data_IF_437746236392
#
_entry.id   IF_437746236392
#
_cell.length_a   1.000
_cell.length_b   1.000
_cell.length_c   1.000
_cell.angle_alpha   90.00
_cell.angle_beta   90.00
_cell.angle_gamma   90.00
#
_symmetry.space_group_name_H-M   'P 1'
#
loop_
_entity.id
_entity.type
_entity.pdbx_description
1 polymer ?
#
# COMPACT_ATOMS: atom_id res chain seq x y z
N UNK A 1 48.36 21.17 36.46
CA UNK A 1 48.99 19.46 35.89
C UNK A 1 47.52 18.84 35.91
N UNK A 2 47.25 18.44 34.65
CA UNK A 2 46.00 17.69 34.03
C UNK A 2 46.58 16.11 34.22
N UNK A 3 45.58 15.41 34.87
CA UNK A 3 45.11 13.90 35.16
C UNK A 3 44.58 13.09 33.91
N UNK A 4 44.18 12.78 33.08
CA UNK A 4 42.81 12.07 32.07
C UNK A 4 42.89 10.78 33.10
N UNK A 5 41.75 9.95 33.21
CA UNK A 5 42.04 8.66 33.22
C UNK A 5 41.52 7.99 32.36
N UNK A 6 42.27 6.78 32.03
CA UNK A 6 42.10 5.42 30.61
C UNK A 6 40.90 5.11 30.88
N UNK A 7 40.03 4.62 29.92
CA UNK A 7 38.94 4.20 29.59
C UNK A 7 39.71 2.90 29.48
N UNK A 8 39.24 1.48 29.72
CA UNK A 8 39.24 0.17 29.31
C UNK A 8 38.35 -0.40 28.05
N UNK A 9 39.42 -0.83 26.80
CA UNK A 9 38.41 -1.56 26.05
C UNK A 9 37.99 -2.60 26.54
N UNK A 10 36.77 -3.24 26.08
CA UNK A 10 35.81 -4.18 26.19
C UNK A 10 35.64 -4.98 24.58
N UNK A 11 35.83 -5.94 23.73
CA UNK A 11 35.99 -6.15 22.72
C UNK A 11 34.48 -6.83 22.91
N UNK A 12 33.55 -6.43 21.67
CA UNK A 12 32.44 -6.78 20.87
C UNK A 12 32.07 -7.31 19.69
N UNK A 13 32.28 -8.67 19.92
CA UNK A 13 32.08 -9.49 18.61
C UNK A 13 31.14 -8.94 17.56
N UNK A 14 31.02 -8.76 16.45
CA UNK A 14 30.66 -8.33 15.51
C UNK A 14 29.94 -9.44 15.35
N UNK A 15 28.89 -9.94 14.95
CA UNK A 15 27.88 -11.20 14.21
C UNK A 15 27.42 -9.96 13.01
N UNK A 16 27.91 -11.04 11.77
CA UNK A 16 27.60 -10.40 10.55
C UNK A 16 26.87 -11.13 9.73
N UNK A 17 26.05 -10.83 10.40
CA UNK A 17 24.61 -11.50 9.02
C UNK A 17 24.41 -10.97 8.22
N UNK A 18 25.12 -11.69 7.06
CA UNK A 18 25.12 -11.07 5.46
C UNK A 18 23.79 -11.54 5.16
N UNK A 19 23.57 -9.96 4.20
CA UNK A 19 22.09 -9.95 3.30
C UNK A 19 22.51 -10.71 2.17
N UNK A 20 21.73 -11.74 1.30
CA UNK A 20 21.89 -12.71 0.84
C UNK A 20 21.05 -12.76 -0.61
N UNK A 21 20.88 -11.25 -0.96
CA UNK A 21 19.85 -10.80 -2.21
C UNK A 21 21.25 -10.38 -3.47
N UNK A 22 22.04 -10.21 -3.53
CA UNK A 22 22.85 -10.26 -4.58
C UNK A 22 23.65 -11.47 -4.94
N UNK A 23 23.28 -12.25 -5.61
CA UNK A 23 24.08 -12.78 -6.49
C UNK A 23 23.02 -14.26 -7.46
N UNK A 24 22.44 -13.54 -8.64
CA UNK A 24 21.86 -13.89 -9.47
C UNK A 24 21.66 -13.31 -11.32
N UNK A 25 22.27 -12.28 -11.34
CA UNK A 25 22.64 -11.74 -12.60
C UNK A 25 24.09 -12.42 -13.62
N UNK A 26 24.09 -13.75 -13.72
CA UNK A 26 25.39 -13.89 -14.74
C UNK A 26 24.75 -15.94 -15.58
N UNK A 27 24.10 -15.57 -16.36
CA UNK A 27 23.68 -16.70 -16.94
C UNK A 27 24.32 -16.10 -18.55
N UNK A 28 25.26 -17.27 -18.97
CA UNK A 28 25.95 -16.88 -20.33
C UNK A 28 24.85 -16.63 -21.42
N UNK A 29 25.30 -16.14 -22.48
CA UNK A 29 24.74 -15.62 -23.78
C UNK A 29 25.59 -17.07 -24.33
N UNK A 30 24.64 -18.33 -24.62
CA UNK A 30 24.94 -19.26 -25.58
C UNK A 30 23.88 -18.68 -26.59
N UNK A 31 25.08 -18.31 -28.13
CA UNK A 31 24.59 -18.47 -29.06
C UNK A 31 24.44 -20.05 -29.94
N UNK A 32 23.20 -19.84 -30.54
CA UNK A 32 23.35 -20.86 -31.48
C UNK A 32 23.23 -20.61 -32.57
N UNK A 33 24.28 -20.91 -33.33
CA UNK A 33 25.02 -20.37 -35.00
C UNK A 33 23.98 -21.45 -35.69
N UNK A 34 23.59 -20.77 -36.57
CA UNK A 34 22.79 -21.34 -38.04
C UNK A 34 23.33 -22.55 -38.65
N UNK A 35 22.54 -23.32 -39.37
CA UNK A 35 22.66 -23.57 -40.56
C UNK A 35 22.83 -25.05 -40.37
N UNK A 36 21.54 -26.16 -41.07
CA UNK A 36 20.90 -26.93 -41.45
C UNK A 36 20.15 -27.13 -42.19
N UNK A 37 20.06 -27.71 -43.50
CA UNK A 37 18.85 -27.58 -44.27
C UNK A 37 17.86 -28.46 -44.02
N UNK A 38 16.52 -28.67 -44.17
CA UNK A 38 15.83 -29.83 -44.22
C UNK A 38 15.03 -29.57 -45.94
N UNK A 39 14.69 -30.62 -46.71
CA UNK A 39 14.00 -30.52 -47.73
C UNK A 39 12.58 -31.01 -47.20
N UNK A 40 11.37 -30.52 -47.58
CA UNK A 40 9.99 -30.93 -47.49
C UNK A 40 9.96 -32.29 -48.89
N UNK A 41 9.35 -33.00 -48.71
CA UNK A 41 7.71 -33.21 -49.38
C UNK A 41 7.19 -34.30 -48.52
N UNK A 42 5.95 -34.10 -48.78
CA UNK A 42 4.76 -35.10 -49.15
C UNK A 42 3.51 -34.82 -48.03
N UNK A 43 2.49 -34.73 -48.30
CA UNK A 43 1.46 -35.08 -47.23
C UNK A 43 0.50 -36.31 -46.86
N UNK A 44 -0.12 -36.87 -45.77
CA UNK A 44 -1.40 -37.36 -45.66
C UNK A 44 -1.75 -37.62 -44.65
N UNK A 45 -3.04 -36.96 -44.37
CA UNK A 45 -3.93 -37.50 -43.63
C UNK A 45 -4.00 -37.79 -42.08
N UNK A 46 -5.18 -36.59 -41.97
CA UNK A 46 -6.61 -36.99 -40.96
C UNK A 46 -6.70 -36.17 -40.37
N UNK A 47 -8.12 -35.20 -40.94
CA UNK A 47 -8.86 -34.47 -39.71
C UNK A 47 -9.42 -35.33 -38.33
N UNK A 48 -9.12 -34.29 -37.69
CA UNK A 48 -9.96 -35.06 -36.63
C UNK A 48 -10.98 -33.85 -35.97
N UNK A 49 -12.36 -34.05 -35.71
CA UNK A 49 -12.80 -32.97 -35.50
C UNK A 49 -12.79 -32.52 -34.22
N UNK A 50 -12.41 -30.89 -34.40
CA UNK A 50 -12.41 -29.94 -33.75
C UNK A 50 -13.62 -30.04 -32.15
N UNK A 51 -13.74 -29.98 -31.61
CA UNK A 51 -14.93 -29.98 -30.24
C UNK A 51 -14.86 -28.81 -30.46
N UNK A 52 -15.82 -27.79 -30.96
CA UNK A 52 -15.34 -26.36 -30.33
C UNK A 52 -16.16 -26.64 -28.93
N UNK A 53 -14.90 -25.52 -28.74
CA UNK A 53 -15.11 -24.69 -27.02
C UNK A 53 -16.29 -23.82 -26.73
N UNK A 54 -17.13 -23.79 -26.25
CA UNK A 54 -18.20 -22.66 -26.12
C UNK A 54 -17.01 -21.28 -25.82
N UNK A 55 -17.67 -20.45 -25.69
CA UNK A 55 -16.70 -18.85 -26.43
C UNK A 55 -16.25 -18.45 -24.94
N UNK A 56 -14.82 -17.90 -25.43
CA UNK A 56 -13.83 -17.06 -24.43
C UNK A 56 -14.42 -15.64 -23.76
N UNK A 57 -15.66 -15.68 -23.84
CA UNK A 57 -15.78 -14.19 -23.13
C UNK A 57 -16.14 -13.80 -21.62
N UNK A 58 -15.55 -14.99 -20.88
CA UNK A 58 -15.16 -14.29 -19.68
C UNK A 58 -13.50 -13.81 -19.54
N UNK A 59 -13.08 -13.23 -20.98
CA UNK A 59 -11.51 -12.97 -20.48
C UNK A 59 -11.82 -11.74 -20.02
N UNK A 60 -10.99 -11.31 -18.94
CA UNK A 60 -10.58 -10.54 -18.07
C UNK A 60 -11.54 -9.22 -18.05
N UNK A 61 -12.05 -9.32 -16.91
CA UNK A 61 -12.78 -8.01 -16.24
C UNK A 61 -11.31 -8.27 -15.66
N UNK A 62 -10.25 -7.57 -15.81
CA UNK A 62 -9.00 -7.25 -15.56
C UNK A 62 -8.73 -6.21 -14.38
N UNK A 63 -9.09 -5.01 -14.27
CA UNK A 63 -8.78 -4.48 -12.81
C UNK A 63 -10.15 -3.38 -12.82
N UNK A 64 -10.91 -2.99 -13.82
CA UNK A 64 -12.03 -1.77 -13.35
C UNK A 64 -13.22 -2.62 -12.29
N UNK A 65 -12.93 -3.81 -12.70
CA UNK A 65 -14.15 -4.24 -11.34
C UNK A 65 -13.56 -4.87 -9.99
N UNK A 66 -12.68 -4.35 -9.68
CA UNK A 66 -11.83 -4.29 -8.63
C UNK A 66 -12.22 -3.10 -7.81
N UNK A 67 -12.96 -3.24 -6.73
CA UNK A 67 -13.38 -2.12 -5.67
C UNK A 67 -13.11 -2.94 -4.37
N UNK A 68 -11.87 -2.14 -3.85
CA UNK A 68 -11.43 -1.85 -2.50
C UNK A 68 -11.27 -1.05 -1.69
N UNK A 69 -11.64 -1.11 -0.56
CA UNK A 69 -11.60 0.39 0.44
C UNK A 69 -10.92 -0.04 1.14
N UNK A 70 -10.25 1.52 2.25
CA UNK A 70 -9.23 0.83 3.49
C UNK A 70 -9.61 2.06 3.91
N UNK A 71 -9.91 2.08 5.37
CA UNK A 71 -10.34 2.95 6.76
C UNK A 71 -9.26 2.16 7.74
N UNK A 72 -9.17 3.28 8.63
CA UNK A 72 -8.51 4.74 8.50
C UNK A 72 -7.76 5.19 7.18
N UNK A 73 -7.73 5.68 6.44
CA UNK A 73 -6.36 5.57 5.41
C UNK A 73 -5.68 6.81 5.42
N UNK A 74 -5.49 7.69 6.78
CA UNK A 74 -5.07 8.93 6.99
C UNK A 74 -5.11 8.53 8.23
N UNK A 75 -3.27 9.01 9.48
CA UNK A 75 -2.92 8.68 10.44
C UNK A 75 -2.12 9.59 10.91
N UNK A 76 -1.92 10.59 11.96
CA UNK A 76 -1.35 11.81 11.94
C UNK A 76 -0.35 10.79 13.17
N UNK A 77 0.98 11.03 12.91
CA UNK A 77 2.05 11.38 13.72
C UNK A 77 2.27 12.28 14.50
N UNK A 78 1.87 12.27 15.97
CA UNK A 78 1.97 13.18 16.32
C UNK A 78 3.18 13.76 17.35
N UNK A 79 4.27 12.90 18.05
CA UNK A 79 5.36 12.49 18.34
C UNK A 79 6.06 11.62 18.00
N UNK A 80 7.03 11.23 18.72
CA UNK A 80 8.05 10.44 18.50
C UNK A 80 8.42 8.93 18.77
N UNK A 81 7.05 8.56 19.73
CA UNK A 81 6.40 7.42 20.10
C UNK A 81 5.82 6.05 19.57
N UNK A 82 6.03 5.62 19.89
CA UNK A 82 5.60 4.00 19.07
C UNK A 82 4.06 4.42 18.84
N UNK A 83 3.39 4.07 17.59
CA UNK A 83 2.24 3.60 17.78
C UNK A 83 1.92 2.22 16.85
N UNK A 84 0.78 2.33 16.89
CA UNK A 84 -0.17 0.77 16.61
C UNK A 84 -1.72 1.12 16.37
N UNK A 85 -1.63 1.04 14.96
CA UNK A 85 -3.11 1.15 14.14
C UNK A 85 -3.19 0.24 13.33
N UNK A 86 -4.77 0.13 13.43
CA UNK A 86 -5.46 -1.31 12.81
C UNK A 86 -6.16 -0.50 11.58
N UNK A 87 -5.72 -0.90 10.11
CA UNK A 87 -7.00 -0.21 8.98
C UNK A 87 -7.45 -1.35 8.27
N UNK A 88 -8.62 -1.56 8.41
CA UNK A 88 -9.21 -2.43 7.75
C UNK A 88 -9.62 -2.23 6.15
N UNK A 89 -9.35 -3.08 5.21
CA UNK A 89 -8.96 -2.90 3.68
C UNK A 89 -10.52 -4.39 3.37
N UNK A 90 -11.05 -3.75 3.21
CA UNK A 90 -12.49 -4.17 2.35
C UNK A 90 -12.53 -4.54 1.17
N UNK A 91 -12.96 -5.67 0.71
CA UNK A 91 -13.15 -5.93 -0.68
C UNK A 91 -14.67 -5.92 -1.36
N UNK A 92 -15.08 -5.02 -1.88
CA UNK A 92 -16.05 -5.09 -2.49
C UNK A 92 -16.70 -5.63 -3.98
N UNK A 93 -15.82 -6.35 -4.20
CA UNK A 93 -16.06 -7.19 -5.18
C UNK A 93 -16.44 -8.53 -5.33
N UNK A 94 -17.26 -9.47 -6.07
CA UNK A 94 -17.80 -10.77 -5.96
C UNK A 94 -16.50 -12.01 -5.86
N UNK A 95 -15.17 -11.70 -6.30
CA UNK A 95 -14.33 -12.74 -6.25
C UNK A 95 -13.06 -11.62 -5.73
N UNK A 96 -12.28 -12.92 -5.10
CA UNK A 96 -11.07 -12.76 -4.34
C UNK A 96 -10.30 -11.74 -4.78
N UNK A 97 -9.50 -11.14 -4.05
CA UNK A 97 -8.51 -10.39 -4.47
C UNK A 97 -7.10 -10.66 -3.55
N UNK A 98 -5.86 -10.57 -4.27
CA UNK A 98 -4.78 -11.12 -3.60
C UNK A 98 -3.85 -9.19 -3.07
N UNK A 99 -3.45 -9.19 -2.11
CA UNK A 99 -2.60 -7.83 -1.96
C UNK A 99 -1.41 -7.97 -1.68
N UNK A 100 -0.32 -7.21 -1.77
CA UNK A 100 0.83 -6.85 -1.00
C UNK A 100 1.25 -5.17 -0.38
N UNK A 101 1.16 -4.67 0.70
CA UNK A 101 1.71 -3.66 1.22
C UNK A 101 3.42 -3.62 1.19
N UNK A 102 3.44 -2.53 0.20
CA UNK A 102 4.64 -1.69 0.03
C UNK A 102 4.56 -0.44 1.38
N UNK A 103 5.97 0.04 1.82
CA UNK A 103 6.02 1.08 2.82
C UNK A 103 7.16 1.81 2.15
N UNK A 104 7.13 3.36 2.06
CA UNK A 104 8.24 4.30 2.08
C UNK A 104 8.92 4.20 3.31
N UNK A 105 9.40 3.60 4.39
CA UNK A 105 10.11 3.29 5.77
C UNK A 105 10.40 2.74 6.11
N UNK A 106 10.50 1.17 5.74
CA UNK A 106 10.21 0.27 6.35
C UNK A 106 11.57 -0.04 7.72
N UNK A 107 12.03 0.81 7.78
CA UNK A 107 12.64 0.53 8.73
C UNK A 107 12.49 0.78 10.38
N UNK A 108 11.07 2.13 10.21
CA UNK A 108 10.22 2.68 11.00
C UNK A 108 9.26 1.51 11.46
N UNK A 109 8.79 0.94 10.20
CA UNK A 109 7.38 0.30 10.57
C UNK A 109 7.43 -0.88 10.03
N UNK A 110 6.42 -1.75 10.99
CA UNK A 110 6.62 -2.78 10.90
C UNK A 110 4.89 -3.56 10.38
N UNK A 111 4.64 -4.12 9.55
CA UNK A 111 3.21 -4.71 8.54
C UNK A 111 2.54 -5.46 8.74
N UNK A 112 1.67 -5.52 9.37
CA UNK A 112 1.09 -7.78 9.30
C UNK A 112 -0.47 -7.30 9.28
N UNK A 113 -0.54 -8.20 8.31
CA UNK A 113 -0.05 -9.26 7.05
C UNK A 113 0.63 -8.19 5.97
N UNK A 114 1.81 -8.28 5.58
CA UNK A 114 1.95 -8.07 4.50
C UNK A 114 1.54 -8.31 3.42
N UNK A 115 1.75 -9.81 2.54
CA UNK A 115 0.46 -10.21 2.17
C UNK A 115 -0.53 -11.13 2.30
N UNK A 116 -1.65 -11.02 1.82
CA UNK A 116 -3.12 -11.75 1.69
C UNK A 116 -3.78 -12.08 1.18
N UNK A 117 -4.72 -12.87 0.74
CA UNK A 117 -5.93 -13.05 0.09
C UNK A 117 -7.34 -12.43 1.24
N UNK A 118 -7.75 -11.82 0.36
CA UNK A 118 -9.44 -11.46 0.27
C UNK A 118 -9.99 -11.97 -0.18
N UNK A 119 -11.27 -12.77 0.37
CA UNK A 119 -12.38 -13.30 -0.52
C UNK A 119 -12.81 -12.11 -0.92
N UNK A 120 -14.27 -12.68 -1.85
CA UNK A 120 -14.84 -11.65 -2.30
C UNK A 120 -16.00 -11.38 -0.95
N UNK A 121 -16.71 -10.31 -1.10
CA UNK A 121 -17.61 -9.34 -0.24
C UNK A 121 -16.84 -8.87 1.01
N UNK A 122 -15.95 -9.54 1.44
CA UNK A 122 -14.76 -9.89 2.56
C UNK A 122 -13.95 -8.51 2.86
N UNK A 123 -13.54 -8.91 4.50
CA UNK A 123 -12.09 -7.57 4.66
C UNK A 123 -10.96 -8.38 5.24
N UNK A 124 -9.92 -7.43 5.38
CA UNK A 124 -8.93 -8.13 6.41
C UNK A 124 -8.58 -6.86 7.06
N UNK A 125 -7.82 -6.90 7.98
CA UNK A 125 -7.69 -5.95 9.41
C UNK A 125 -5.66 -6.40 8.75
N UNK A 126 -4.75 -5.13 8.56
CA UNK A 126 -3.53 -4.54 8.13
C UNK A 126 -3.13 -3.70 9.71
N UNK A 127 -2.51 -4.62 10.29
CA UNK A 127 -2.01 -3.76 11.51
C UNK A 127 -0.71 -3.39 11.09
N UNK A 128 -0.27 -1.89 11.27
CA UNK A 128 0.41 -1.07 11.23
C UNK A 128 1.49 -0.30 12.52
N UNK A 129 2.58 -0.90 12.63
CA UNK A 129 3.30 -0.67 14.12
C UNK A 129 4.25 0.32 13.62
N UNK A 130 4.38 1.66 14.63
CA UNK A 130 5.41 1.99 14.33
C UNK A 130 6.14 2.39 15.77
N UNK A 131 7.36 1.77 15.06
CA UNK A 131 8.51 2.19 16.40
C UNK A 131 8.92 3.72 16.60
N UNK A 132 9.18 3.70 17.96
CA UNK A 132 9.98 5.13 18.19
C UNK A 132 11.16 5.30 17.39
N UNK A 133 10.82 6.67 16.61
CA UNK A 133 11.41 7.24 15.86
C UNK A 133 11.08 9.22 15.73
N UNK A 134 12.01 9.64 15.42
CA UNK A 134 11.58 11.26 14.50
C UNK A 134 10.44 10.97 13.77
N UNK A 135 9.45 11.92 13.73
CA UNK A 135 8.46 12.53 13.59
C UNK A 135 8.54 12.28 11.49
N UNK A 136 8.13 12.06 11.00
CA UNK A 136 8.41 11.76 9.63
C UNK A 136 6.56 11.22 8.85
N UNK A 137 6.66 11.91 7.80
CA UNK A 137 5.24 11.37 7.06
C UNK A 137 6.01 10.36 5.91
N UNK A 138 4.94 9.49 6.16
CA UNK A 138 5.04 8.02 5.92
C UNK A 138 3.73 7.73 4.67
N UNK A 139 4.05 6.69 3.66
CA UNK A 139 3.28 6.84 2.80
C UNK A 139 3.43 5.15 2.54
N UNK A 140 2.19 3.96 2.48
CA UNK A 140 1.97 2.71 2.25
C UNK A 140 0.70 2.57 1.37
N UNK A 141 1.67 1.88 -0.34
CA UNK A 141 0.90 1.62 -1.02
C UNK A 141 0.70 0.04 -0.80
N UNK A 142 -0.69 -0.33 -1.17
CA UNK A 142 -1.34 -1.28 -1.16
C UNK A 142 -1.71 -1.23 -2.71
N UNK A 143 -0.93 -2.42 -2.93
CA UNK A 143 -1.42 -3.22 -4.63
C UNK A 143 -2.17 -4.22 -4.50
N UNK A 144 -2.93 -4.03 -5.27
CA UNK A 144 -4.52 -5.79 -5.03
C UNK A 144 -4.20 -5.66 -6.85
N UNK A 145 -4.71 -7.25 -6.67
CA UNK A 145 -4.57 -8.60 -7.94
C UNK A 145 -5.49 -9.20 -7.88
N UNK A 146 -6.46 -9.14 -8.80
CA UNK A 146 -7.39 -10.32 -8.79
C UNK A 146 -6.93 -11.29 -8.60
N UNK A 147 -6.99 -12.56 -7.47
CA UNK A 147 -6.53 -13.79 -7.61
C UNK A 147 -7.40 -14.44 -7.97
N UNK A 148 -6.71 -15.54 -8.83
CA UNK A 148 -7.17 -17.01 -9.05
C UNK A 148 -6.44 -18.18 -9.27
N UNK A 149 -6.53 -19.00 -8.35
CA UNK A 149 -5.56 -20.10 -8.29
C UNK A 149 -4.66 -20.39 -9.63
N UNK A 150 -5.83 -20.98 -10.31
CA UNK A 150 -5.88 -21.33 -11.86
C UNK A 150 -4.42 -20.37 -12.28
N UNK A 151 -4.54 -19.14 -12.23
CA UNK A 151 -3.07 -18.87 -12.64
C UNK A 151 -1.36 -19.16 -11.85
N UNK A 152 -1.99 -19.74 -10.83
CA UNK A 152 -0.29 -19.94 -10.30
C UNK A 152 0.89 -21.27 -10.89
N UNK A 153 1.28 -21.22 -11.87
CA UNK A 153 2.27 -22.40 -12.42
C UNK A 153 2.01 -23.68 -12.11
N UNK A 154 2.18 -24.60 -12.73
CA UNK A 154 1.40 -25.86 -12.29
C UNK A 154 2.54 -26.80 -13.06
N UNK A 155 2.88 -27.75 -12.34
CA UNK A 155 4.18 -28.88 -12.73
C UNK A 155 3.24 -30.20 -12.65
N UNK A 156 2.91 -30.70 -13.72
CA UNK A 156 1.91 -32.57 -13.58
C UNK A 156 1.25 -31.96 -12.50
N UNK A 157 0.02 -31.39 -13.48
CA UNK A 157 -1.22 -30.92 -12.51
C UNK A 157 -1.24 -30.08 -11.13
N UNK A 158 0.23 -30.42 -10.48
CA UNK A 158 0.16 -29.52 -8.99
C UNK A 158 0.54 -27.81 -9.44
N UNK A 159 0.83 -27.27 -8.52
CA UNK A 159 1.13 -26.01 -8.23
C UNK A 159 2.42 -25.95 -7.89
N UNK A 160 3.40 -25.48 -8.86
CA UNK A 160 5.16 -25.90 -9.05
C UNK A 160 5.16 -24.57 -7.77
N UNK A 161 4.98 -23.78 -6.84
CA UNK A 161 5.61 -22.69 -6.73
C UNK A 161 5.47 -23.57 -5.10
N UNK A 162 6.10 -23.27 -4.03
CA UNK A 162 6.29 -23.19 -2.46
C UNK A 162 5.21 -22.23 -2.41
N UNK A 163 4.29 -22.51 -1.07
CA UNK A 163 3.26 -21.91 -0.35
C UNK A 163 3.66 -20.34 -0.57
N UNK A 164 4.90 -19.89 -0.18
CA UNK A 164 5.38 -18.99 0.56
C UNK A 164 5.57 -17.98 -0.19
N UNK A 165 6.14 -18.41 -1.62
CA UNK A 165 6.41 -17.92 -2.97
C UNK A 165 4.53 -17.63 -4.02
N UNK A 166 3.14 -18.30 -3.72
CA UNK A 166 2.63 -18.19 -4.09
C UNK A 166 2.12 -17.03 -4.36
N UNK A 167 1.50 -16.44 -3.11
CA UNK A 167 1.08 -15.07 -3.12
C UNK A 167 1.98 -13.79 -3.91
N UNK A 168 3.42 -13.94 -3.97
CA UNK A 168 4.34 -13.20 -4.30
C UNK A 168 4.40 -13.23 -5.75
N UNK A 169 4.00 -14.26 -6.28
CA UNK A 169 4.11 -15.24 -7.98
C UNK A 169 2.91 -13.90 -8.90
N UNK A 170 1.93 -13.35 -8.16
CA UNK A 170 1.23 -12.76 -8.92
C UNK A 170 1.87 -10.85 -8.88
N UNK A 171 2.53 -10.64 -8.49
CA UNK A 171 3.37 -9.37 -8.91
C UNK A 171 4.47 -9.27 -9.33
N UNK A 172 4.44 -10.63 -10.03
CA UNK A 172 5.94 -10.40 -10.54
C UNK A 172 5.44 -10.16 -12.58
N UNK A 173 4.21 -10.32 -12.12
CA UNK A 173 3.58 -10.73 -13.72
C UNK A 173 3.63 -9.23 -14.51
N UNK A 174 3.49 -8.82 -15.10
CA UNK A 174 2.72 -7.82 -15.97
C UNK A 174 1.52 -7.15 -16.01
N UNK A 175 1.08 -7.50 -15.05
CA UNK A 175 -0.37 -6.77 -14.60
C UNK A 175 -0.02 -6.03 -13.71
N UNK A 176 -1.00 -4.63 -14.49
CA UNK A 176 -0.52 -3.21 -13.24
C UNK A 176 -1.35 -3.49 -11.90
N UNK A 177 -1.32 -3.20 -11.30
CA UNK A 177 -2.32 -3.51 -9.98
C UNK A 177 -3.37 -2.11 -9.36
N UNK A 178 -4.28 -2.49 -8.94
CA UNK A 178 -5.03 -1.49 -8.43
C UNK A 178 -4.23 -1.32 -7.08
N UNK A 179 -4.19 0.22 -7.25
CA UNK A 179 -3.57 0.63 -5.83
C UNK A 179 -4.37 1.57 -5.04
N UNK A 180 -4.34 1.23 -3.48
CA UNK A 180 -5.05 2.09 -2.79
C UNK A 180 -4.23 2.87 -1.34
N UNK A 181 -3.94 3.42 -0.90
CA UNK A 181 -3.11 4.12 -0.17
C UNK A 181 -3.20 4.26 1.36
N UNK A 182 -2.46 4.74 2.28
CA UNK A 182 -2.32 4.75 3.68
C UNK A 182 -1.52 5.70 4.02
N UNK A 183 -1.91 6.68 4.62
CA UNK A 183 -1.13 7.71 4.46
C UNK A 183 -0.92 7.60 6.03
N UNK A 184 0.37 8.17 6.52
CA UNK A 184 0.94 8.70 8.18
C UNK A 184 1.73 10.04 7.60
N UNK A 185 0.51 11.04 8.23
CA UNK A 185 1.12 12.41 8.12
C UNK A 185 1.58 12.61 8.82
N UNK A 186 3.26 13.73 9.37
CA UNK A 186 3.47 14.65 10.25
C UNK A 186 2.61 15.55 10.57
N UNK A 187 2.10 16.41 11.30
CA UNK A 187 1.13 17.28 11.66
C UNK A 187 2.11 18.06 11.11
N UNK A 188 1.31 19.35 10.48
CA UNK A 188 1.84 20.79 9.79
C UNK A 188 2.54 21.43 10.66
N UNK A 189 3.89 21.62 10.23
CA UNK A 189 4.40 22.95 11.65
C UNK A 189 3.92 24.27 12.14
N UNK A 190 2.45 24.88 11.26
CA UNK A 190 1.62 25.29 12.09
C UNK A 190 1.09 24.74 13.20
N UNK A 191 0.79 23.66 13.06
CA UNK A 191 -0.18 23.09 13.94
C UNK A 191 0.16 23.54 15.43
N UNK A 192 1.22 23.37 15.91
CA UNK A 192 2.20 24.44 16.89
C UNK A 192 1.66 25.90 17.26
N UNK A 193 1.35 26.27 15.99
CA UNK A 193 0.98 27.87 15.60
C UNK A 193 -0.55 27.83 16.30
N UNK A 194 -1.45 26.79 15.68
CA UNK A 194 -2.73 27.05 16.32
C UNK A 194 -3.27 26.83 18.02
N UNK A 195 -1.69 25.96 18.42
CA UNK A 195 -1.96 25.90 20.24
C UNK A 195 -1.14 26.95 20.83
N UNK A 196 -0.31 27.95 19.93
CA UNK A 196 0.11 29.08 20.67
C UNK A 196 -0.85 30.36 20.16
N UNK A 197 -1.90 30.56 19.34
CA UNK A 197 -3.11 31.11 18.87
C UNK A 197 -3.35 31.33 19.91
N UNK A 198 -4.48 32.75 20.05
CA UNK A 198 -5.55 32.91 20.95
C UNK A 198 -5.99 32.22 20.20
N UNK A 199 -7.25 31.36 21.55
CA UNK A 199 -7.83 30.71 21.57
C UNK A 199 -9.70 31.19 20.65
N UNK A 200 -9.13 32.36 20.99
CA UNK A 200 -10.53 32.77 20.05
C UNK A 200 -10.05 34.07 18.93
N UNK A 201 -9.67 34.00 17.14
CA UNK A 201 -9.85 34.86 16.46
C UNK A 201 -11.06 36.01 16.39
N UNK A 202 -10.54 37.67 16.32
CA UNK A 202 -11.34 38.08 15.51
C UNK A 202 -12.10 37.96 14.25
N UNK A 203 -12.98 37.70 14.03
CA UNK A 203 -13.44 37.82 12.62
C UNK A 203 -14.37 39.03 11.89
N UNK A 204 -14.60 38.91 10.69
CA UNK A 204 -15.71 40.60 10.48
C UNK A 204 -17.02 39.88 10.46
N UNK A 205 -17.84 40.69 10.68
CA UNK A 205 -19.00 40.52 10.37
C UNK A 205 -19.95 39.99 9.75
N UNK A 206 -19.73 39.94 8.42
CA UNK A 206 -20.00 39.09 7.35
C UNK A 206 -19.29 37.55 7.17
N UNK A 207 -18.35 37.12 7.75
CA UNK A 207 -17.55 36.35 8.60
C UNK A 207 -18.28 35.00 9.34
N UNK A 208 -19.41 35.63 10.09
CA UNK A 208 -19.69 35.80 11.14
C UNK A 208 -21.01 35.60 10.56
N UNK A 209 -21.87 35.44 9.97
CA UNK A 209 -22.78 35.77 9.28
C UNK A 209 -23.32 34.72 8.21
N UNK A 210 -22.14 34.28 8.03
CA UNK A 210 -21.83 33.11 7.09
C UNK A 210 -21.57 31.83 7.92
N UNK A 211 -20.78 31.88 9.31
CA UNK A 211 -20.86 30.77 10.28
C UNK A 211 -22.12 30.44 11.05
N UNK A 212 -22.62 31.59 11.05
CA UNK A 212 -24.11 31.00 11.64
C UNK A 212 -24.94 30.61 10.89
N UNK A 213 -24.93 30.59 9.58
CA UNK A 213 -25.67 29.80 8.46
C UNK A 213 -25.02 28.38 8.38
N UNK A 214 -23.77 28.09 8.52
CA UNK A 214 -23.59 26.31 8.45
C UNK A 214 -23.10 26.06 9.23
N UNK A 215 -22.69 26.26 10.92
CA UNK A 215 -22.67 25.75 11.74
C UNK A 215 -23.56 25.94 12.95
N UNK A 216 -24.07 24.62 12.88
CA UNK A 216 -25.51 24.27 13.96
C UNK A 216 -24.47 25.10 15.76
N UNK A 217 -25.34 25.81 16.56
CA UNK A 217 -24.94 26.59 17.80
C UNK A 217 -23.85 27.67 17.80
N UNK A 218 -23.56 27.82 16.72
CA UNK A 218 -22.55 29.21 16.55
C UNK A 218 -23.01 30.60 17.52
N UNK A 219 -21.91 30.83 17.83
CA UNK A 219 -22.40 32.08 18.63
C UNK A 219 -21.73 33.33 17.37
N UNK A 220 -22.63 34.39 17.98
CA UNK A 220 -21.85 35.52 16.88
C UNK A 220 -21.54 36.66 18.00
N UNK A 221 -19.86 36.14 18.43
CA UNK A 221 -19.94 36.85 19.28
C UNK A 221 -18.17 37.84 18.68
N UNK A 222 -18.68 37.59 17.47
CA UNK A 222 -17.42 38.12 16.94
C UNK A 222 -16.01 37.26 16.55
N UNK A 223 -16.19 36.41 17.58
CA UNK A 223 -14.82 35.36 17.67
C UNK A 223 -14.89 33.57 16.71
N UNK A 224 -14.32 33.55 16.41
CA UNK A 224 -14.20 32.13 15.80
C UNK A 224 -12.61 31.46 16.08
N UNK A 225 -13.20 30.08 16.88
CA UNK A 225 -12.53 29.30 17.87
C UNK A 225 -11.61 28.12 16.47
N UNK A 226 -10.10 28.12 17.27
CA UNK A 226 -9.62 27.20 16.52
C UNK A 226 -10.11 25.82 15.93
N UNK A 227 -10.86 25.50 17.05
CA UNK A 227 -11.59 23.85 16.53
C UNK A 227 -12.65 24.36 15.21
N UNK A 228 -13.13 25.77 15.38
CA UNK A 228 -14.29 26.21 14.54
C UNK A 228 -13.96 26.57 13.53
N UNK A 229 -12.46 27.09 13.50
CA UNK A 229 -11.66 27.37 11.96
C UNK A 229 -10.83 25.96 11.33
N UNK A 230 -11.11 24.59 12.03
CA UNK A 230 -10.76 23.20 11.39
C UNK A 230 -12.26 23.15 10.87
N UNK A 231 -13.08 22.92 11.61
CA UNK A 231 -13.94 22.30 10.80
C UNK A 231 -14.53 22.95 9.97
N UNK A 232 -14.08 24.55 9.75
CA UNK A 232 -14.65 24.98 8.65
C UNK A 232 -13.84 25.07 7.08
N UNK A 233 -12.57 24.46 7.70
CA UNK A 233 -11.54 23.77 6.36
C UNK A 233 -11.92 22.70 6.24
N UNK A 234 -12.56 21.79 6.92
CA UNK A 234 -12.69 20.27 7.04
C UNK A 234 -14.00 20.53 5.67
N UNK A 235 -15.02 21.75 6.17
CA UNK A 235 -16.27 21.57 5.37
C UNK A 235 -15.85 22.10 4.01
N UNK A 236 -15.63 23.09 4.16
CA UNK A 236 -14.81 23.73 2.64
C UNK A 236 -13.99 22.85 1.68
N UNK A 237 -13.24 21.77 2.02
CA UNK A 237 -12.52 20.44 1.30
C UNK A 237 -13.30 19.28 0.71
N UNK A 238 -14.23 19.20 1.66
CA UNK A 238 -15.43 18.67 1.09
C UNK A 238 -16.90 18.71 0.78
N UNK A 239 -16.87 20.20 0.05
CA UNK A 239 -17.98 20.86 -1.01
C UNK A 239 -16.76 20.71 -2.11
N UNK A 240 -15.71 20.41 -1.98
CA UNK A 240 -15.09 20.97 -3.36
C UNK A 240 -14.74 19.46 -4.10
N UNK A 241 -15.84 18.47 -3.69
CA UNK A 241 -15.76 17.14 -3.92
C UNK A 241 -17.01 16.15 -4.94
N UNK A 242 -18.04 17.18 -5.13
CA UNK A 242 -19.47 17.04 -5.81
C UNK A 242 -19.05 17.82 -7.16
#
# INVERSE_FOLDING_TARGET
MTSQPKTPMEGAQSHKESSDWELSEKIDRVKPSGKDQIPQPASTGLETPVKQQPPQEKRLRGIEDINVRVKPNLVWVLDNEAMDHTHRLCNEADFPVVFRVLTTSPSIFRVHPVQAVIDGKSFVDIRITRNASPMKSSRFDIQILRFAAEALPQLNGKVALPEKHRLGWFFRTTTVPYVVNIRYRQRPPWYNVFTQMPTDFPISKELSAVCAQAILNWKPDGKITVDGLAMLIDAMETTDQK
#
